data_IF_234721719619
#
_entry.id   IF_234721719619
#
_cell.length_a   1.000
_cell.length_b   1.000
_cell.length_c   1.000
_cell.angle_alpha   90.00
_cell.angle_beta   90.00
_cell.angle_gamma   90.00
#
_symmetry.space_group_name_H-M   'P 1'
#
loop_
_entity.id
_entity.type
_entity.pdbx_description
1 polymer ?
#
# COMPACT_ATOMS: atom_id res chain seq x y z
N UNK A 1 -3.37 -13.02 -6.02
CA UNK A 1 -2.70 -12.67 -6.09
C UNK A 1 -1.76 -11.81 -5.31
N UNK A 2 -2.87 -11.03 -4.59
CA UNK A 2 -2.20 -10.47 -3.11
C UNK A 2 -1.92 -11.63 -2.15
N UNK A 3 -2.83 -12.88 -1.99
CA UNK A 3 -2.45 -13.93 -1.17
C UNK A 3 -1.54 -14.38 -1.19
N UNK A 4 -1.39 -15.06 -2.75
CA UNK A 4 -0.51 -16.13 -3.63
C UNK A 4 0.98 -15.45 -3.20
N UNK A 5 0.79 -14.07 -3.82
CA UNK A 5 2.44 -13.67 -3.90
C UNK A 5 2.87 -12.95 -2.76
N UNK A 6 2.01 -12.07 -1.79
CA UNK A 6 2.50 -11.14 -0.49
C UNK A 6 2.02 -11.62 0.52
N UNK A 7 1.52 -13.05 0.61
CA UNK A 7 1.30 -13.88 1.92
C UNK A 7 -0.32 -12.76 2.49
N UNK A 8 -0.63 -11.90 2.03
CA UNK A 8 -2.14 -11.35 2.40
C UNK A 8 -3.30 -12.64 3.01
N UNK A 9 -3.57 -12.59 4.30
CA UNK A 9 -4.42 -13.53 4.55
C UNK A 9 -5.30 -13.45 3.93
N UNK A 10 -6.18 -14.52 3.44
CA UNK A 10 -7.63 -14.96 3.08
C UNK A 10 -8.75 -14.05 3.99
N UNK A 11 -8.83 -13.74 5.56
CA UNK A 11 -9.74 -13.28 6.31
C UNK A 11 -9.14 -12.08 6.43
N UNK A 12 -8.00 -11.60 5.92
CA UNK A 12 -7.76 -9.67 6.18
C UNK A 12 -8.82 -9.21 5.06
N UNK A 13 -8.34 -9.93 3.92
CA UNK A 13 -9.07 -9.55 2.70
C UNK A 13 -10.51 -10.02 2.74
N UNK A 14 -11.17 -10.69 3.50
CA UNK A 14 -12.33 -10.80 3.71
C UNK A 14 -13.40 -10.44 4.06
N UNK A 15 -12.34 -9.37 5.45
CA UNK A 15 -12.63 -8.16 7.13
C UNK A 15 -12.93 -7.16 5.67
N UNK A 16 -11.89 -6.62 5.21
CA UNK A 16 -11.70 -5.46 5.35
C UNK A 16 -11.78 -4.68 3.80
N UNK A 17 -11.60 -5.80 2.64
CA UNK A 17 -11.62 -5.58 1.67
C UNK A 17 -10.43 -4.86 0.89
N UNK A 18 -9.88 -4.93 -0.14
CA UNK A 18 -8.66 -5.22 -0.55
C UNK A 18 -8.36 -3.68 -0.85
N UNK A 19 -8.79 -2.28 -0.60
CA UNK A 19 -8.49 -1.70 -0.29
C UNK A 19 -8.69 -0.99 1.42
N UNK A 20 -7.78 -1.39 2.11
CA UNK A 20 -7.70 -1.08 3.69
C UNK A 20 -6.39 -0.78 3.70
N UNK A 21 -6.07 -0.41 5.33
CA UNK A 21 -4.73 -0.27 6.11
C UNK A 21 -3.79 -1.73 6.16
N UNK A 22 -5.33 -2.68 6.85
CA UNK A 22 -4.62 -3.84 6.80
C UNK A 22 -4.13 -4.88 5.84
N UNK A 23 -4.73 -4.54 4.66
CA UNK A 23 -4.13 -5.00 3.19
C UNK A 23 -3.13 -5.19 3.01
N UNK A 24 -2.69 -3.57 2.94
CA UNK A 24 -1.22 -2.66 2.10
C UNK A 24 -0.50 -2.91 3.52
N UNK A 25 -0.38 -3.09 4.80
CA UNK A 25 0.55 -3.50 5.63
C UNK A 25 0.92 -5.00 5.34
N UNK A 26 0.02 -5.75 5.25
CA UNK A 26 0.69 -7.14 5.07
C UNK A 26 1.17 -7.74 3.53
N UNK A 27 0.50 -6.72 2.61
CA UNK A 27 1.37 -6.53 1.28
C UNK A 27 2.92 -6.03 1.34
N UNK A 28 2.86 -4.99 2.18
CA UNK A 28 4.28 -4.25 2.43
C UNK A 28 5.40 -5.42 2.98
N UNK A 29 4.95 -5.96 3.78
CA UNK A 29 5.88 -6.72 4.53
C UNK A 29 6.13 -7.70 3.69
N UNK A 30 5.03 -8.53 3.29
CA UNK A 30 5.20 -9.29 2.50
C UNK A 30 6.23 -9.36 0.68
N UNK A 31 6.35 -8.21 0.47
CA UNK A 31 7.15 -7.96 -0.63
C UNK A 31 8.41 -7.78 -0.52
N UNK A 32 8.35 -6.83 0.78
CA UNK A 32 9.88 -6.90 1.54
C UNK A 32 10.81 -8.56 1.52
N UNK A 33 9.98 -9.01 2.31
CA UNK A 33 10.03 -10.49 2.82
C UNK A 33 10.42 -11.17 1.31
N UNK A 34 9.77 -11.62 0.23
CA UNK A 34 9.73 -12.35 -0.82
C UNK A 34 10.84 -11.38 -1.90
N UNK A 35 11.16 -10.43 -1.93
CA UNK A 35 12.21 -9.79 -2.59
C UNK A 35 13.50 -9.67 -1.89
N UNK A 36 13.77 -10.22 -0.36
CA UNK A 36 14.65 -10.36 0.41
C UNK A 36 15.48 -8.79 0.92
N UNK A 37 14.48 -7.54 0.48
CA UNK A 37 14.71 -6.74 0.54
C UNK A 37 14.47 -5.21 2.07
N UNK A 38 15.42 -4.62 1.86
CA UNK A 38 15.35 -3.74 3.33
C UNK A 38 14.15 -2.87 3.41
N UNK A 39 13.34 -2.65 2.01
CA UNK A 39 12.62 -1.63 2.23
C UNK A 39 11.20 -2.46 1.17
N UNK A 40 10.11 -2.34 1.48
CA UNK A 40 8.68 -2.52 0.74
C UNK A 40 7.82 -1.99 0.36
N UNK A 41 6.90 -1.40 -0.66
CA UNK A 41 5.94 -0.07 -0.86
C UNK A 41 5.05 -1.12 -1.50
N UNK A 42 3.52 -0.98 -1.00
CA UNK A 42 2.31 -1.26 -1.16
C UNK A 42 1.74 -0.30 -1.73
N UNK A 43 0.82 -0.26 -2.59
CA UNK A 43 0.12 0.89 -3.26
C UNK A 43 -1.50 -0.46 -3.46
N UNK A 44 -2.70 0.11 -2.64
CA UNK A 44 -3.91 -0.62 -3.15
C UNK A 44 -5.37 1.22 -3.62
N UNK A 45 -5.86 1.00 -4.32
CA UNK A 45 -6.56 1.91 -4.53
C UNK A 45 -7.53 1.31 -5.33
N UNK A 46 -8.91 2.55 -5.50
CA UNK A 46 -9.88 2.36 -6.47
C UNK A 46 -9.65 3.78 -7.88
N UNK A 47 -8.78 3.92 -8.67
CA UNK A 47 -8.83 4.70 -9.76
C UNK A 47 -9.50 4.92 -10.46
N UNK A 48 -10.58 3.96 -10.66
CA UNK A 48 -12.04 4.26 -11.44
C UNK A 48 -11.94 4.19 -12.88
N UNK A 49 -13.24 4.35 -13.04
CA UNK A 49 -13.82 5.05 -12.70
C UNK A 49 -14.72 4.53 -12.30
N UNK A 50 -14.69 3.39 -12.01
CA UNK A 50 -15.84 2.59 -11.03
C UNK A 50 -15.37 1.81 -10.05
N UNK A 51 -15.85 0.74 -9.05
CA UNK A 51 -15.02 -0.01 -8.43
C UNK A 51 -15.52 1.16 -7.00
N UNK A 52 -15.99 2.53 -6.73
CA UNK A 52 -15.91 3.22 -5.34
C UNK A 52 -17.11 2.45 -4.89
N UNK A 53 -16.95 3.04 -3.36
CA UNK A 53 -18.63 2.86 -2.73
C UNK A 53 -19.24 4.90 -2.40
N UNK A 54 -19.65 4.19 -1.09
CA UNK A 54 -20.00 5.49 -0.43
C UNK A 54 -18.71 5.91 0.57
N UNK A 55 -18.54 4.18 1.35
CA UNK A 55 -17.02 4.19 2.12
C UNK A 55 -15.50 4.67 2.09
N UNK A 56 -15.83 3.92 0.57
CA UNK A 56 -14.82 4.09 -0.21
C UNK A 56 -14.86 4.78 -1.60
N UNK A 57 -14.91 5.97 -1.53
CA UNK A 57 -14.98 6.48 -3.02
C UNK A 57 -14.13 6.51 -3.70
N UNK A 58 -14.03 6.42 -5.66
CA UNK A 58 -13.43 6.59 -6.41
C UNK A 58 -12.12 7.57 -6.18
N UNK A 59 -10.71 7.47 -6.23
CA UNK A 59 -10.01 8.24 -5.77
C UNK A 59 -9.01 7.40 -4.48
N UNK A 60 -9.75 7.02 -3.62
CA UNK A 60 -8.87 6.20 -2.55
C UNK A 60 -8.22 5.17 -2.32
N UNK A 61 -7.31 5.41 -2.22
CA UNK A 61 -5.94 4.38 -2.45
C UNK A 61 -5.29 4.32 -1.09
N UNK A 62 -5.04 3.66 -0.67
CA UNK A 62 -4.00 3.31 0.57
C UNK A 62 -2.53 2.61 0.18
N UNK A 63 -1.71 3.31 1.01
CA UNK A 63 0.04 2.98 0.50
C UNK A 63 0.20 1.94 2.17
N UNK A 64 1.37 1.30 2.18
CA UNK A 64 2.43 0.66 3.20
C UNK A 64 3.46 0.78 2.77
N UNK A 65 4.36 1.34 3.81
CA UNK A 65 5.84 1.06 3.48
C UNK A 65 5.86 0.27 4.71
N UNK A 66 6.88 -1.08 4.31
CA UNK A 66 8.02 -1.87 5.03
C UNK A 66 8.97 -1.03 5.01
N UNK A 67 9.82 -1.50 6.68
CA UNK A 67 11.36 -1.44 6.62
C UNK A 67 11.30 -2.87 7.70
N UNK A 68 12.80 -3.20 6.84
CA UNK A 68 13.28 -4.90 7.61
C UNK A 68 14.81 -4.72 8.59
N UNK A 69 14.92 -4.64 9.47
CA UNK A 69 15.70 -4.50 10.06
C UNK A 69 16.24 -5.74 10.76
N UNK A 70 16.96 -6.23 10.01
CA UNK A 70 17.20 -8.14 10.77
C UNK A 70 15.88 -8.92 10.61
N UNK A 71 15.66 -9.32 11.67
CA UNK A 71 14.87 -10.12 12.14
C UNK A 71 13.23 -9.05 12.35
N UNK A 72 13.29 -8.14 12.51
CA UNK A 72 12.06 -6.72 12.47
C UNK A 72 11.87 -6.62 11.20
N UNK A 73 10.51 -6.29 11.20
CA UNK A 73 9.91 -5.47 9.71
C UNK A 73 9.09 -4.36 10.45
N UNK A 74 9.25 -3.30 10.49
CA UNK A 74 7.92 -2.02 11.18
C UNK A 74 7.46 -1.26 9.69
N UNK A 75 6.13 -1.59 9.85
CA UNK A 75 5.32 -1.00 9.01
C UNK A 75 4.56 -0.22 9.15
N UNK A 76 4.32 0.91 8.24
CA UNK A 76 3.27 2.07 8.36
C UNK A 76 2.68 2.21 7.07
N UNK A 77 1.52 2.45 7.38
CA UNK A 77 0.52 2.74 5.97
C UNK A 77 -0.38 4.01 6.34
N UNK A 78 -0.52 4.61 4.86
CA UNK A 78 -1.45 6.17 4.55
C UNK A 78 -2.78 5.89 4.15
N UNK A 79 -4.03 6.62 3.71
CA UNK A 79 -4.50 6.73 2.77
C UNK A 79 -4.68 8.36 2.47
N UNK A 80 -4.91 8.19 1.21
CA UNK A 80 -5.29 9.41 0.60
C UNK A 80 -6.49 9.33 -0.25
N UNK A 81 -7.32 10.30 -0.19
CA UNK A 81 -8.11 10.35 -1.56
C UNK A 81 -7.63 11.35 -3.11
N UNK A 82 -7.45 11.17 -4.06
CA UNK A 82 -7.38 12.11 -5.17
C UNK A 82 -8.53 12.28 -5.81
N UNK A 83 -8.06 13.32 -6.39
CA UNK A 83 -9.10 14.09 -7.26
C UNK A 83 -8.64 13.74 -9.18
N UNK A 84 -9.57 13.98 -10.04
CA UNK A 84 -9.07 13.87 -11.39
C UNK A 84 -9.37 11.95 -12.02
N UNK A 85 -9.16 12.29 -13.15
CA UNK A 85 -9.44 10.46 -13.74
C UNK A 85 -8.62 9.31 -13.45
N UNK A 86 -8.79 8.19 -13.57
CA UNK A 86 -8.04 6.59 -13.45
C UNK A 86 -6.31 6.81 -13.95
N UNK A 87 -5.77 8.17 -15.17
CA UNK A 87 -4.54 7.95 -15.22
C UNK A 87 -3.95 9.15 -14.33
N UNK A 88 -5.03 10.35 -13.54
CA UNK A 88 -4.01 11.18 -12.32
C UNK A 88 -3.87 10.68 -11.22
N UNK A 89 -5.30 9.92 -10.44
CA UNK A 89 -5.42 8.73 -9.48
C UNK A 89 -3.91 8.23 -9.25
N UNK A 90 -3.59 7.19 -10.63
CA UNK A 90 -2.43 6.43 -10.60
C UNK A 90 -0.82 7.55 -10.45
N UNK A 91 -0.94 8.11 -11.40
CA UNK A 91 0.68 9.06 -11.33
C UNK A 91 0.63 9.90 -10.09
N UNK A 92 -0.26 10.86 -9.21
CA UNK A 92 -0.79 10.69 -7.74
C UNK A 92 0.07 9.97 -7.00
N UNK A 93 -0.48 8.31 -7.36
CA UNK A 93 -0.34 7.66 -6.38
C UNK A 93 1.24 7.32 -6.10
N UNK A 94 1.56 6.99 -7.28
CA UNK A 94 3.19 6.78 -7.23
C UNK A 94 4.11 8.11 -6.87
N UNK A 95 3.54 9.20 -6.74
CA UNK A 95 4.46 10.62 -6.29
C UNK A 95 4.84 9.94 -4.78
N UNK A 96 3.27 9.87 -4.24
CA UNK A 96 3.05 9.47 -2.76
C UNK A 96 3.67 8.49 -2.28
N UNK A 97 3.74 7.40 -3.56
CA UNK A 97 4.61 6.11 -2.73
C UNK A 97 5.79 6.62 -2.40
N UNK A 98 6.71 6.94 -3.39
CA UNK A 98 7.99 7.65 -3.46
C UNK A 98 8.54 8.16 -2.62
N UNK A 99 7.50 9.42 -2.21
CA UNK A 99 7.89 10.29 -1.27
C UNK A 99 7.83 9.36 0.02
N UNK A 100 6.97 8.85 0.58
CA UNK A 100 6.58 8.28 1.34
C UNK A 100 8.06 7.27 2.08
N UNK A 101 8.56 6.52 0.92
CA UNK A 101 10.34 5.72 0.81
C UNK A 101 10.90 6.69 1.16
N UNK A 102 11.23 8.22 0.34
CA UNK A 102 12.23 8.66 0.45
C UNK A 102 12.17 9.31 2.05
N UNK A 103 11.04 9.34 2.97
CA UNK A 103 10.73 10.07 3.73
C UNK A 103 11.84 8.93 5.21
N UNK A 104 11.63 7.39 4.72
CA UNK A 104 11.90 6.44 5.42
C UNK A 104 13.57 6.57 5.23
N UNK A 105 14.01 6.64 4.02
CA UNK A 105 15.48 6.39 3.73
C UNK A 105 16.42 7.54 4.52
N UNK A 106 15.64 8.68 4.44
CA UNK A 106 16.12 9.98 5.31
C UNK A 106 16.29 9.54 7.19
N UNK A 107 15.31 9.00 7.82
CA UNK A 107 15.40 8.53 9.09
C UNK A 107 16.57 7.96 9.51
N UNK A 108 18.16 7.19 8.69
CA UNK A 108 18.87 6.43 8.89
C UNK A 108 20.04 7.29 8.88
N UNK A 109 20.20 8.77 9.28
CA UNK A 109 21.46 9.55 9.21
C UNK A 109 21.39 9.97 10.26
#
# INVERSE_FOLDING_TARGET
AKEALLGVRPETLATHGAVSEAVVREMAAGVATLAGANFGVSVSGIAGPDGGSAEKPVGTVWFGWAERRGARCDVSAEQHRFRGDRAAVRSQSVIIALEGLRARLGSDA
#
